data_IF_160781788952
#
_entry.id   IF_160781788952
#
_cell.length_a   1.000
_cell.length_b   1.000
_cell.length_c   1.000
_cell.angle_alpha   90.00
_cell.angle_beta   90.00
_cell.angle_gamma   90.00
#
_symmetry.space_group_name_H-M   'P 1'
#
loop_
_entity.id
_entity.type
_entity.pdbx_description
1 polymer ?
#
# COMPACT_ATOMS: atom_id res chain seq x y z
N UNK A 1 18.63 19.79 15.32
CA UNK A 1 17.20 19.26 14.68
C UNK A 1 16.91 18.18 14.37
N UNK A 2 15.67 17.27 14.90
CA UNK A 2 15.24 16.21 14.36
C UNK A 2 15.57 15.56 13.04
N UNK A 3 15.97 14.44 12.66
CA UNK A 3 16.20 14.07 11.38
C UNK A 3 14.65 14.10 10.28
N UNK A 4 13.62 14.24 9.55
CA UNK A 4 13.17 14.00 8.71
C UNK A 4 12.77 12.76 8.34
N UNK A 5 11.94 11.94 9.01
CA UNK A 5 11.60 10.49 8.31
C UNK A 5 10.60 10.41 7.60
N UNK A 6 11.10 9.29 6.44
CA UNK A 6 9.66 9.12 5.10
C UNK A 6 9.65 7.69 5.37
N UNK A 7 7.93 7.44 5.25
CA UNK A 7 7.46 5.79 5.13
C UNK A 7 7.38 5.68 3.32
N UNK A 8 8.01 4.63 3.18
CA UNK A 8 7.29 3.89 2.07
C UNK A 8 7.15 2.64 1.82
N UNK A 9 5.54 2.59 1.55
CA UNK A 9 4.75 1.42 1.80
C UNK A 9 4.40 0.95 0.43
N UNK A 10 5.09 -0.08 -0.08
CA UNK A 10 4.10 -1.14 -1.34
C UNK A 10 3.30 -1.29 -1.61
N UNK A 11 2.44 -1.45 -2.73
CA UNK A 11 1.52 -2.46 -3.04
C UNK A 11 2.05 -3.62 -2.67
N UNK A 12 0.36 -4.72 -2.67
CA UNK A 12 0.60 -6.32 -2.37
C UNK A 12 -0.85 -6.62 -1.76
N UNK A 13 -1.81 -6.10 -2.02
CA UNK A 13 -2.92 -6.51 -1.84
C UNK A 13 -3.47 -6.67 -0.16
N UNK A 14 -4.02 -7.97 0.35
CA UNK A 14 -3.95 -8.26 1.67
C UNK A 14 -2.87 -8.15 2.70
N UNK A 15 -1.25 -8.74 1.79
CA UNK A 15 -0.33 -8.76 2.68
C UNK A 15 0.05 -7.30 2.54
N UNK A 16 -0.37 -6.28 2.68
CA UNK A 16 -0.96 -4.96 3.13
C UNK A 16 -0.76 -4.82 4.26
N UNK A 17 -1.74 -5.52 5.25
CA UNK A 17 -1.32 -5.81 6.42
C UNK A 17 -0.35 -5.82 7.38
N UNK A 18 0.92 -6.62 6.99
CA UNK A 18 2.13 -6.51 7.52
C UNK A 18 2.75 -4.66 7.08
N UNK A 19 2.12 -3.66 6.58
CA UNK A 19 2.71 -2.08 7.00
C UNK A 19 1.94 -2.28 7.99
N UNK A 20 0.75 -2.70 8.65
CA UNK A 20 -0.17 -2.45 10.15
C UNK A 20 1.08 -2.85 10.72
N UNK A 21 1.65 -3.49 10.76
CA UNK A 21 1.95 -4.48 11.71
C UNK A 21 3.40 -3.91 12.52
N UNK A 22 3.84 -2.99 11.11
CA UNK A 22 5.41 -2.02 10.74
C UNK A 22 4.88 -0.74 11.84
N UNK A 23 3.69 -0.39 11.24
CA UNK A 23 3.24 1.26 11.58
C UNK A 23 2.98 0.88 13.08
N UNK A 24 2.47 -0.37 13.74
CA UNK A 24 2.25 -0.28 15.31
C UNK A 24 3.36 -0.23 16.21
N UNK A 25 4.72 -0.66 15.58
CA UNK A 25 5.90 -0.80 16.10
C UNK A 25 6.32 0.91 15.78
N UNK A 26 6.44 1.23 14.61
CA UNK A 26 7.00 2.83 15.04
C UNK A 26 6.35 3.88 15.96
N UNK A 27 4.70 3.06 16.13
CA UNK A 27 4.25 4.18 17.14
C UNK A 27 4.33 3.68 18.93
N UNK A 28 4.93 2.13 18.50
CA UNK A 28 5.15 1.84 20.09
C UNK A 28 6.79 2.54 20.70
N UNK A 29 7.82 2.14 19.44
CA UNK A 29 8.92 2.98 19.50
C UNK A 29 8.78 4.81 19.34
N UNK A 30 7.18 5.64 19.17
CA UNK A 30 7.04 7.09 19.52
C UNK A 30 8.18 6.80 18.47
N UNK A 31 8.15 6.62 16.91
CA UNK A 31 8.79 7.11 15.68
C UNK A 31 7.81 8.00 14.89
N UNK A 32 8.24 9.17 14.96
CA UNK A 32 7.49 10.05 14.06
C UNK A 32 7.53 10.12 12.86
N UNK A 33 7.15 9.90 11.75
CA UNK A 33 6.72 9.73 10.08
C UNK A 33 6.33 11.43 9.57
N UNK A 34 7.11 11.74 9.04
CA UNK A 34 7.07 13.16 8.34
C UNK A 34 6.52 13.50 7.07
N UNK A 35 6.15 12.42 6.26
CA UNK A 35 5.63 12.26 5.04
C UNK A 35 6.02 10.36 4.52
N UNK A 36 4.37 10.35 3.45
CA UNK A 36 4.74 8.92 3.68
C UNK A 36 4.48 9.01 1.94
N UNK A 37 4.59 7.91 1.60
CA UNK A 37 4.65 7.27 -0.11
C UNK A 37 4.06 6.07 -0.03
N UNK A 38 3.01 6.03 -0.93
CA UNK A 38 2.29 4.22 -1.24
C UNK A 38 2.14 4.27 -2.16
N UNK A 39 1.48 3.18 -2.85
CA UNK A 39 0.87 1.80 -3.62
C UNK A 39 -0.25 1.72 -3.38
N UNK A 40 -1.40 1.24 -4.13
CA UNK A 40 -2.31 0.20 -3.78
C UNK A 40 -2.27 -0.23 -2.42
N UNK A 41 -2.31 -0.93 -1.61
CA UNK A 41 -2.83 -1.34 -0.45
C UNK A 41 -1.94 -0.44 0.76
N UNK A 42 -0.24 0.09 -0.05
CA UNK A 42 0.33 1.19 0.61
C UNK A 42 -0.07 2.40 0.94
N UNK A 43 -1.07 2.72 -1.05
CA UNK A 43 -1.65 4.13 -0.42
C UNK A 43 -2.75 3.65 0.72
N UNK A 44 -3.47 3.06 0.45
CA UNK A 44 -4.49 3.11 1.38
C UNK A 44 -4.25 2.79 2.67
N UNK A 45 -2.96 2.20 3.20
CA UNK A 45 -2.67 1.84 4.44
C UNK A 45 -2.29 3.22 4.85
N UNK A 46 -1.46 3.56 3.97
CA UNK A 46 -0.78 5.46 4.36
C UNK A 46 -1.13 6.31 4.21
N UNK A 47 -3.04 6.06 3.63
CA UNK A 47 -4.19 7.30 4.33
C UNK A 47 -4.60 6.81 5.53
N UNK A 48 -4.55 6.16 5.39
CA UNK A 48 -5.57 5.73 6.96
C UNK A 48 -4.59 6.07 8.17
N UNK A 49 -3.70 5.69 8.02
CA UNK A 49 -2.57 6.22 9.26
C UNK A 49 -2.19 7.65 9.13
N UNK A 50 -1.84 8.42 7.93
CA UNK A 50 -1.82 10.12 7.57
C UNK A 50 -3.11 10.73 8.22
N UNK A 51 -4.43 10.01 8.38
CA UNK A 51 -5.41 10.99 8.80
C UNK A 51 -5.36 10.44 10.65
N UNK A 52 -4.68 10.07 11.11
CA UNK A 52 -4.04 9.88 12.18
C UNK A 52 -4.95 8.69 12.87
N UNK A 53 -5.37 8.16 11.95
CA UNK A 53 -5.98 6.21 12.94
C UNK A 53 -5.10 5.62 13.28
N UNK A 54 -5.31 5.23 14.47
CA UNK A 54 -4.48 4.46 15.02
C UNK A 54 -4.19 2.97 14.42
N UNK A 55 -2.83 1.84 14.27
CA UNK A 55 -3.44 0.52 13.49
C UNK A 55 -3.82 -0.09 13.83
N UNK A 56 -4.45 -0.53 15.27
CA UNK A 56 -5.26 -1.22 15.63
C UNK A 56 -6.47 -0.92 14.80
N UNK A 57 -7.19 0.46 15.02
CA UNK A 57 -8.45 1.03 13.97
C UNK A 57 -8.06 0.67 12.29
N UNK A 58 -7.27 0.30 12.16
CA UNK A 58 -6.85 0.45 10.26
C UNK A 58 -6.88 -1.13 10.21
N UNK A 59 -6.44 -1.72 11.28
CA UNK A 59 -6.65 -3.75 10.68
C UNK A 59 -8.40 -4.07 10.73
N UNK A 60 -8.30 -3.16 11.85
CA UNK A 60 -10.50 -3.79 12.05
C UNK A 60 -10.80 -3.16 10.77
N UNK A 61 -10.67 -1.45 10.68
CA UNK A 61 -11.06 -1.02 8.78
C UNK A 61 -11.11 -2.43 7.93
N UNK A 62 -10.14 -2.90 7.86
CA UNK A 62 -10.22 -4.07 6.71
C UNK A 62 -10.52 -5.53 7.16
N UNK A 63 -10.70 -5.47 8.17
CA UNK A 63 -11.60 -6.68 8.55
C UNK A 63 -13.09 -6.80 8.61
N UNK A 64 -13.40 -5.44 8.63
CA UNK A 64 -15.20 -5.63 8.63
C UNK A 64 -15.65 -5.15 7.94
N UNK A 65 -14.66 -4.18 6.47
CA UNK A 65 -15.22 -3.60 5.38
C UNK A 65 -14.95 -4.67 4.40
N UNK A 66 -16.23 -4.40 3.46
CA UNK A 66 -16.45 -5.12 1.96
C UNK A 66 -15.43 -5.01 1.22
N UNK A 67 -14.72 -3.86 1.61
CA UNK A 67 -13.37 -3.61 0.28
C UNK A 67 -13.04 -4.30 -0.88
N UNK A 68 -12.84 -6.02 -0.25
CA UNK A 68 -12.74 -6.66 -1.40
C UNK A 68 -13.61 -8.42 -0.80
N UNK A 69 -14.90 -7.57 -0.92
CA UNK A 69 -16.23 -8.46 -0.65
C UNK A 69 -16.67 -9.04 -2.25
N UNK A 70 -16.72 -9.86 -2.85
CA UNK A 70 -16.97 -10.56 -4.43
C UNK A 70 -18.95 -10.33 -3.92
N UNK A 71 -19.41 -9.29 -2.96
CA UNK A 71 -20.97 -8.82 -3.18
C UNK A 71 -21.20 -7.75 -3.80
N UNK A 72 -20.20 -7.26 -4.03
CA UNK A 72 -19.99 -5.77 -4.76
C UNK A 72 -19.96 -5.70 -6.29
N UNK A 73 -20.27 -7.24 -6.90
CA UNK A 73 -20.38 -7.10 -8.38
C UNK A 73 -20.61 -6.01 -9.50
N UNK A 74 -20.11 -5.29 -10.18
CA UNK A 74 -20.47 -4.46 -10.99
C UNK A 74 -20.54 -5.01 -11.92
N UNK A 75 -22.03 -4.56 -12.70
CA UNK A 75 -21.93 -5.24 -14.39
C UNK A 75 -22.26 -4.06 -15.32
N UNK A 76 -21.63 -2.72 -14.53
CA UNK A 76 -21.90 -1.69 -15.81
C UNK A 76 -20.55 -1.24 -16.50
N UNK A 77 -19.07 -1.44 -15.48
CA UNK A 77 -18.35 -1.02 -15.61
C UNK A 77 -17.11 -1.91 -16.06
N UNK A 78 -15.75 -2.03 -17.26
CA UNK A 78 -14.68 -2.91 -16.88
C UNK A 78 -13.98 -2.70 -15.14
N UNK A 79 -14.37 -4.56 -14.68
CA UNK A 79 -14.20 -4.51 -13.98
C UNK A 79 -15.01 -5.12 -13.08
N UNK A 80 -14.47 -6.05 -12.35
CA UNK A 80 -15.51 -6.81 -10.90
C UNK A 80 -16.47 -6.17 -9.96
N UNK A 81 -15.63 -4.87 -9.44
CA UNK A 81 -16.15 -3.86 -8.06
C UNK A 81 -15.49 -2.18 -8.55
N UNK A 82 -16.62 -1.49 -8.77
CA UNK A 82 -16.54 -0.04 -8.84
C UNK A 82 -15.76 0.46 -7.09
N UNK A 83 -14.45 0.60 -7.21
CA UNK A 83 -13.72 1.10 -5.88
C UNK A 83 -14.80 2.54 -5.45
N UNK A 84 -15.02 3.06 -6.42
CA UNK A 84 -15.70 4.67 -5.88
C UNK A 84 -17.22 4.46 -5.20
N UNK A 85 -17.26 3.01 -4.93
CA UNK A 85 -18.79 2.96 -3.41
C UNK A 85 -18.07 3.01 -2.48
N UNK A 86 -16.48 3.01 -1.77
CA UNK A 86 -16.03 3.10 -0.80
C UNK A 86 -15.88 4.41 -0.36
N UNK A 87 -15.87 5.10 -1.10
CA UNK A 87 -15.63 7.02 -1.00
C UNK A 87 -16.09 7.47 -0.20
N UNK A 88 -17.18 7.08 0.48
CA UNK A 88 -18.18 8.06 1.55
C UNK A 88 -18.07 7.01 3.03
N UNK A 89 -17.61 6.20 2.39
CA UNK A 89 -17.44 5.04 3.58
C UNK A 89 -15.80 5.60 4.41
N UNK A 90 -14.55 5.62 3.51
CA UNK A 90 -13.64 6.55 3.82
C UNK A 90 -13.25 7.94 4.32
N UNK A 91 -14.44 8.85 3.97
CA UNK A 91 -14.80 10.02 4.36
C UNK A 91 -15.34 10.12 5.15
N UNK A 92 -16.09 9.08 6.13
CA UNK A 92 -16.87 9.28 7.38
C UNK A 92 -16.09 8.36 8.18
N UNK A 93 -14.96 7.79 7.59
CA UNK A 93 -14.35 6.89 9.12
C UNK A 93 -12.86 8.05 9.18
N UNK A 94 -12.74 8.76 8.29
CA UNK A 94 -11.42 9.48 8.33
C UNK A 94 -11.38 11.09 8.48
N UNK A 95 -12.57 11.64 8.10
CA UNK A 95 -12.60 13.09 7.98
C UNK A 95 -11.93 13.89 7.04
N UNK A 96 -11.62 13.43 6.05
CA UNK A 96 -10.72 13.71 5.28
C UNK A 96 -10.98 13.59 3.68
N UNK A 97 -11.35 14.87 2.52
CA UNK A 97 -11.54 15.05 1.57
C UNK A 97 -10.65 15.30 0.54
N UNK A 98 -9.58 16.10 0.92
CA UNK A 98 -8.27 16.47 0.55
C UNK A 98 -7.06 16.15 1.11
N UNK A 99 -5.79 16.22 0.17
CA UNK A 99 -4.55 15.97 0.76
C UNK A 99 -4.28 16.61 2.25
N UNK A 100 -4.48 18.07 1.87
CA UNK A 100 -4.16 19.07 2.52
C UNK A 100 -5.30 18.86 4.28
N UNK A 101 -6.09 18.07 4.31
CA UNK A 101 -6.55 17.50 5.45
C UNK A 101 -6.12 16.45 6.06
N UNK A 102 -4.97 15.85 5.81
CA UNK A 102 -4.23 14.35 6.44
C UNK A 102 -3.22 15.44 7.51
N UNK A 103 -3.02 14.68 8.41
CA UNK A 103 -1.59 14.88 9.42
C UNK A 103 -0.33 14.66 9.01
N UNK A 104 -0.11 13.84 8.21
CA UNK A 104 0.81 13.75 7.79
C UNK A 104 0.49 13.58 6.24
N UNK A 105 2.36 14.67 5.62
CA UNK A 105 1.64 14.27 4.12
C UNK A 105 1.94 13.19 3.47
N UNK A 106 0.73 13.21 1.96
CA UNK A 106 0.81 11.37 1.52
C UNK A 106 1.26 11.96 0.50
N UNK A 107 1.74 10.78 -0.37
CA UNK A 107 1.73 10.47 -2.12
C UNK A 107 1.71 9.93 -2.85
N UNK A 108 0.45 9.58 -3.21
CA UNK A 108 -0.12 7.90 -4.27
C UNK A 108 0.09 8.01 -5.54
N UNK A 109 0.62 6.84 -5.76
CA UNK A 109 0.85 6.20 -7.19
C UNK A 109 -0.35 5.56 -7.24
N UNK A 110 -0.37 6.37 -8.95
CA UNK A 110 -1.17 5.51 -9.48
C UNK A 110 -0.77 5.45 -10.84
N UNK A 111 -1.35 4.33 -12.21
CA UNK A 111 -0.80 4.47 -13.64
C UNK A 111 -1.66 4.91 -14.01
N UNK A 112 -1.88 5.97 -15.14
CA UNK A 112 -2.51 6.03 -16.26
C UNK A 112 -2.74 5.41 -17.52
N UNK A 113 -3.97 5.00 -17.31
CA UNK A 113 -4.54 3.81 -18.69
C UNK A 113 -4.20 4.62 -19.96
N UNK A 114 -4.41 5.72 -20.27
CA UNK A 114 -4.53 6.21 -21.20
C UNK A 114 -2.64 6.50 -21.94
N UNK A 115 -2.39 7.15 -20.53
CA UNK A 115 -0.73 7.17 -21.58
C UNK A 115 -0.26 6.00 -21.08
N UNK A 116 -0.18 5.40 -20.19
CA UNK A 116 0.56 3.97 -19.45
C UNK A 116 1.64 4.74 -18.83
N UNK A 117 1.94 6.30 -18.61
CA UNK A 117 2.51 6.70 -17.53
C UNK A 117 2.07 6.15 -15.84
N UNK A 118 3.21 6.48 -15.15
CA UNK A 118 2.85 7.10 -13.60
C UNK A 118 2.60 8.45 -13.61
N UNK A 119 1.45 8.59 -12.59
CA UNK A 119 1.15 9.40 -12.00
C UNK A 119 1.14 9.59 -9.97
N UNK A 120 1.91 10.81 -10.18
CA UNK A 120 1.97 10.78 -8.61
C UNK A 120 0.81 12.19 -8.16
N UNK A 121 -0.12 12.31 -7.00
CA UNK A 121 -1.35 12.87 -6.33
C UNK A 121 -0.40 12.94 -4.91
N UNK A 122 -0.62 14.32 -4.66
CA UNK A 122 0.21 14.81 -3.56
C UNK A 122 -0.60 15.92 -3.00
N UNK A 123 -1.59 16.34 -3.83
CA UNK A 123 -2.83 17.63 -3.34
C UNK A 123 -4.01 17.72 -3.91
N UNK A 124 -4.76 18.36 -3.35
CA UNK A 124 -6.41 18.63 -3.82
C UNK A 124 -6.92 17.34 -3.15
N UNK A 125 -8.18 16.42 -4.08
CA UNK A 125 -9.06 15.45 -3.63
C UNK A 125 -8.54 14.16 -3.78
N UNK A 126 -8.31 13.55 -2.64
CA UNK A 126 -7.42 12.64 -2.01
C UNK A 126 -8.43 11.26 -2.47
N UNK A 127 -9.86 11.48 -2.28
CA UNK A 127 -10.11 9.71 -2.08
C UNK A 127 -10.00 9.03 -3.45
N UNK A 128 -10.64 9.70 -4.72
CA UNK A 128 -10.11 8.98 -6.19
C UNK A 128 -9.27 8.33 -6.47
N UNK A 129 -7.74 9.20 -6.19
CA UNK A 129 -6.24 9.22 -6.06
C UNK A 129 -6.26 7.96 -5.64
N UNK A 130 -6.64 7.54 -4.07
CA UNK A 130 -5.99 6.80 -2.95
C UNK A 130 -6.89 5.23 -3.71
N UNK A 131 -8.32 5.16 -4.07
CA UNK A 131 -8.81 4.39 -4.53
C UNK A 131 -8.18 4.01 -5.98
N UNK A 132 -8.22 4.85 -6.93
CA UNK A 132 -7.57 4.43 -8.43
C UNK A 132 -6.27 3.64 -7.44
N UNK A 133 -5.69 3.77 -6.88
CA UNK A 133 -4.28 3.59 -6.63
C UNK A 133 -4.36 2.20 -6.07
N UNK A 134 -5.29 1.57 -5.56
CA UNK A 134 -5.60 0.17 -4.77
C UNK A 134 -6.33 -0.49 -6.28
N UNK A 135 -7.15 0.44 -7.36
CA UNK A 135 -8.17 -0.25 -8.38
C UNK A 135 -6.89 -1.36 -9.20
N UNK A 136 -6.93 -2.35 -8.48
CA UNK A 136 -6.09 -3.97 -8.97
C UNK A 136 -6.95 -4.13 -9.99
N UNK A 137 -6.06 -4.23 -11.45
CA UNK A 137 -6.73 -4.78 -12.66
C UNK A 137 -7.25 -6.14 -12.40
N UNK A 138 -8.42 -6.50 -13.36
CA UNK A 138 -9.62 -7.74 -13.17
C UNK A 138 -10.53 -7.62 -11.84
N UNK A 139 -10.14 -6.97 -10.89
CA UNK A 139 -10.51 -7.07 -9.42
C UNK A 139 -11.55 -5.51 -9.46
N UNK A 140 -10.85 -4.53 -9.62
CA UNK A 140 -11.55 -3.18 -9.67
C UNK A 140 -11.50 -2.82 -10.95
N UNK A 141 -12.65 -1.86 -11.09
CA UNK A 141 -12.87 -1.06 -12.37
C UNK A 141 -11.69 0.15 -12.20
N UNK A 142 -10.99 0.82 -13.13
CA UNK A 142 -10.23 1.87 -13.16
C UNK A 142 -11.04 2.90 -12.68
N UNK A 143 -10.70 3.75 -11.74
CA UNK A 143 -11.16 5.31 -11.34
C UNK A 143 -10.94 6.22 -12.48
N UNK A 144 -11.89 6.86 -12.78
CA UNK A 144 -11.89 8.65 -13.88
C UNK A 144 -11.62 9.63 -12.48
N UNK A 145 -10.23 10.51 -13.09
CA UNK A 145 -10.39 10.87 -12.07
C UNK A 145 -10.02 12.78 -13.68
N UNK A 146 -10.32 13.53 -13.73
CA UNK A 146 -10.79 14.77 -14.92
C UNK A 146 -10.91 13.90 -16.39
N UNK A 147 -10.05 14.11 -16.94
CA UNK A 147 -10.02 13.53 -18.19
C UNK A 147 -9.48 12.30 -18.53
N UNK A 148 -8.84 11.81 -17.12
CA UNK A 148 -8.07 9.93 -17.64
C UNK A 148 -8.25 9.35 -17.13
N UNK A 149 -8.28 7.82 -16.80
CA UNK A 149 -8.47 6.71 -16.28
C UNK A 149 -7.33 6.48 -15.50
N UNK A 150 -7.34 5.79 -14.19
CA UNK A 150 -6.70 5.85 -13.48
C UNK A 150 -6.51 4.29 -12.99
N UNK A 151 -5.65 3.56 -12.67
CA UNK A 151 -5.47 1.76 -11.79
C UNK A 151 -4.61 1.84 -11.25
N UNK A 152 -4.12 0.58 -10.65
CA UNK A 152 -2.87 0.31 -9.30
C UNK A 152 -1.83 0.70 -10.10
N UNK A 153 -1.29 1.53 -9.04
CA UNK A 153 0.11 2.16 -9.67
C UNK A 153 0.97 1.28 -9.23
N UNK A 154 1.05 0.30 -9.17
CA UNK A 154 1.53 -1.22 -8.60
C UNK A 154 2.04 -1.57 -10.49
N UNK A 155 1.49 -1.27 -11.63
CA UNK A 155 1.35 -1.67 -13.09
C UNK A 155 2.81 -0.97 -13.38
N UNK A 156 3.42 0.54 -12.89
CA UNK A 156 4.54 0.89 -13.23
C UNK A 156 5.69 1.49 -12.15
N UNK A 157 4.98 1.55 -10.65
CA UNK A 157 5.70 1.87 -9.75
C UNK A 157 5.13 1.60 -8.35
N UNK A 158 5.54 0.03 -8.54
CA UNK A 158 5.31 -0.51 -7.06
C UNK A 158 5.47 -0.32 -5.44
N UNK A 159 6.54 0.52 -5.72
CA UNK A 159 7.10 0.82 -4.49
C UNK A 159 7.85 2.44 -4.33
N UNK A 160 7.09 3.57 -4.19
CA UNK A 160 7.57 5.14 -5.02
C UNK A 160 8.42 5.62 -4.00
N UNK A 161 9.95 5.35 -3.69
CA UNK A 161 10.88 5.25 -2.91
C UNK A 161 11.29 6.94 -3.40
N UNK A 162 11.25 6.94 -4.77
CA UNK A 162 11.68 8.24 -5.41
C UNK A 162 11.02 9.14 -5.55
N UNK A 163 9.92 9.23 -5.02
CA UNK A 163 8.80 10.58 -4.04
C UNK A 163 8.96 11.24 -3.22
N UNK A 164 10.41 9.97 -2.38
CA UNK A 164 11.05 11.09 -1.20
C UNK A 164 12.50 11.75 -1.12
N UNK A 165 12.89 11.20 -3.03
CA UNK A 165 13.78 11.74 -3.12
C UNK A 165 14.40 12.92 -2.95
N UNK A 166 16.26 13.11 -1.71
CA UNK A 166 15.98 14.99 -1.31
C UNK A 166 15.25 15.20 -0.30
N UNK A 167 13.78 14.74 0.18
CA UNK A 167 12.96 15.06 0.88
C UNK A 167 13.15 14.36 2.39
N UNK A 168 14.07 13.79 2.70
CA UNK A 168 13.80 12.92 4.29
C UNK A 168 15.75 12.83 3.98
N UNK A 169 15.79 13.02 5.49
CA UNK A 169 17.33 12.15 6.23
C UNK A 169 17.17 10.99 5.76
N UNK A 170 15.95 10.08 6.51
CA UNK A 170 16.03 8.94 6.69
C UNK A 170 15.02 8.28 6.05
N UNK A 171 14.78 6.88 5.11
CA UNK A 171 13.86 6.88 4.39
C UNK A 171 13.49 5.59 5.14
N UNK A 172 12.22 4.77 5.48
CA UNK A 172 11.83 3.68 6.07
C UNK A 172 11.09 3.15 4.72
N UNK A 173 11.30 1.72 4.08
CA UNK A 173 10.82 1.31 3.39
C UNK A 173 10.22 0.02 3.76
N UNK A 174 8.92 0.17 3.75
CA UNK A 174 8.15 -1.45 3.87
C UNK A 174 7.64 -1.75 2.57
N UNK A 175 8.83 -2.73 2.02
CA UNK A 175 8.00 -4.08 0.82
C UNK A 175 7.55 -5.13 1.00
N UNK A 176 6.34 -5.05 0.83
CA UNK A 176 5.33 -6.67 1.10
C UNK A 176 5.36 -7.23 -0.33
N UNK A 177 5.92 -6.88 -0.97
CA UNK A 177 5.46 -7.89 -2.81
C UNK A 177 7.32 -8.18 -2.96
N UNK A 178 7.62 -9.15 -1.96
CA UNK A 178 8.83 -9.99 -1.90
C UNK A 178 8.52 -11.30 -3.02
N UNK A 179 9.38 -11.66 -4.05
CA UNK A 179 9.00 -12.97 -4.64
C UNK A 179 10.40 -13.67 -4.11
N UNK A 180 9.53 -14.80 -4.22
CA UNK A 180 10.46 -16.22 -4.34
C UNK A 180 9.85 -17.10 -4.96
N UNK A 181 11.11 -18.53 -5.02
CA UNK A 181 10.47 -19.55 -5.94
C UNK A 181 9.16 -20.23 -5.48
N UNK A 182 8.17 -20.39 -6.14
CA UNK A 182 7.42 -21.24 -5.73
C UNK A 182 7.50 -22.80 -6.99
N UNK A 183 6.60 -23.78 -6.16
CA UNK A 183 6.55 -24.84 -6.82
C UNK A 183 5.42 -24.97 -7.98
N UNK A 184 6.10 -25.65 -8.72
CA UNK A 184 4.47 -26.17 -9.66
C UNK A 184 3.09 -25.89 -9.17
N UNK A 185 2.66 -26.66 -8.23
CA UNK A 185 1.37 -26.78 -7.70
C UNK A 185 0.77 -26.28 -7.89
N UNK A 186 1.65 -24.87 -7.09
CA UNK A 186 1.25 -23.20 -6.93
C UNK A 186 0.37 -22.93 -8.02
N UNK A 187 0.86 -23.27 -9.12
CA UNK A 187 0.53 -22.55 -10.33
C UNK A 187 -0.68 -23.46 -11.43
N UNK A 188 -2.19 -23.97 -10.38
CA UNK A 188 -2.59 -24.63 -10.87
C UNK A 188 -3.77 -24.42 -11.81
N UNK A 189 -3.58 -23.40 -12.11
CA UNK A 189 -4.86 -22.50 -13.13
C UNK A 189 -4.73 -21.00 -13.52
N UNK A 190 -5.49 -20.63 -14.31
CA UNK A 190 -5.24 -19.63 -15.34
C UNK A 190 -4.84 -18.30 -14.00
N UNK A 191 -5.90 -17.88 -13.28
CA UNK A 191 -5.70 -17.16 -12.07
C UNK A 191 -4.56 -17.39 -11.51
N UNK A 192 -4.00 -18.26 -10.73
CA UNK A 192 -2.71 -18.88 -10.74
C UNK A 192 -1.49 -17.76 -11.62
N UNK A 193 -1.68 -18.31 -12.71
CA UNK A 193 -0.47 -17.91 -13.30
C UNK A 193 -0.27 -16.14 -13.29
N UNK A 194 -1.35 -15.37 -13.76
CA UNK A 194 -1.91 -14.32 -13.24
C UNK A 194 -1.45 -13.65 -12.70
N UNK A 195 -2.08 -13.88 -11.59
CA UNK A 195 -1.72 -13.30 -9.87
C UNK A 195 0.13 -13.41 -10.14
N UNK A 196 0.47 -14.74 -10.29
CA UNK A 196 2.15 -14.73 -10.34
C UNK A 196 2.77 -13.71 -11.34
N UNK A 197 2.47 -13.39 -12.54
CA UNK A 197 2.72 -12.96 -13.42
C UNK A 197 2.61 -11.59 -13.72
N UNK A 198 1.85 -10.85 -12.57
CA UNK A 198 1.64 -9.40 -12.20
C UNK A 198 2.76 -9.48 -11.23
N UNK A 199 2.22 -10.44 -10.09
CA UNK A 199 3.29 -9.89 -8.69
C UNK A 199 5.19 -10.28 -9.32
N UNK A 200 5.46 -10.83 -10.55
CA UNK A 200 6.62 -10.68 -10.98
C UNK A 200 6.99 -9.37 -11.61
N UNK A 201 6.10 -9.14 -12.15
CA UNK A 201 5.97 -7.77 -12.77
C UNK A 201 6.60 -6.80 -11.74
N UNK A 202 5.19 -6.56 -11.06
CA UNK A 202 5.23 -5.10 -10.06
C UNK A 202 6.96 -5.56 -8.92
N UNK A 203 7.00 -6.44 -8.69
CA UNK A 203 8.47 -6.81 -7.74
C UNK A 203 9.78 -6.42 -8.69
N UNK A 204 9.88 -6.60 -10.29
CA UNK A 204 11.32 -6.36 -10.94
C UNK A 204 12.09 -5.21 -10.52
N UNK A 205 11.29 -4.03 -10.77
CA UNK A 205 11.86 -2.84 -9.75
C UNK A 205 12.14 -2.28 -8.89
N UNK A 206 11.81 -2.92 -7.93
CA UNK A 206 11.57 -2.79 -6.59
C UNK A 206 12.81 -3.24 -6.04
N UNK A 207 13.57 -4.18 -6.01
CA UNK A 207 14.89 -4.57 -6.10
C UNK A 207 15.80 -3.94 -6.22
N UNK A 208 16.04 -2.68 -6.79
CA UNK A 208 17.36 -1.57 -7.29
C UNK A 208 16.84 -0.69 -6.17
N UNK A 209 15.52 -0.06 -6.04
CA UNK A 209 15.13 0.98 -4.87
C UNK A 209 15.48 0.63 -3.87
N UNK A 210 15.42 -0.59 -3.46
CA UNK A 210 16.26 -1.52 -1.88
C UNK A 210 17.18 -0.28 -1.41
N UNK A 211 18.17 0.21 -2.57
CA UNK A 211 19.76 1.06 -1.75
C UNK A 211 18.98 2.20 -1.40
N UNK A 212 18.07 2.92 -1.99
CA UNK A 212 17.41 4.15 -0.92
C UNK A 212 16.99 4.50 0.11
N UNK A 213 16.84 2.86 0.82
CA UNK A 213 15.88 2.95 2.20
C UNK A 213 17.12 2.71 2.93
N UNK A 214 16.99 3.81 4.08
CA UNK A 214 18.40 3.60 5.44
C UNK A 214 17.58 2.11 6.01
N UNK A 215 16.22 1.83 6.46
CA UNK A 215 15.63 1.12 6.92
C UNK A 215 15.17 0.21 6.25
N UNK A 216 15.23 -1.14 5.81
CA UNK A 216 14.32 -1.89 4.54
C UNK A 216 13.45 -2.81 5.32
N UNK A 217 12.06 -3.13 5.54
CA UNK A 217 11.27 -3.88 6.28
C UNK A 217 11.09 -4.96 4.80
N UNK A 218 10.85 -6.28 5.06
CA UNK A 218 10.77 -7.16 4.11
C UNK A 218 10.79 -8.42 4.29
N UNK A 219 9.72 -8.79 5.27
CA UNK A 219 9.31 -10.12 6.03
C UNK A 219 9.48 -11.23 5.21
N UNK A 220 9.95 -12.21 4.82
CA UNK A 220 10.24 -13.11 4.20
C UNK A 220 9.09 -14.14 3.83
N UNK A 221 8.60 -14.06 5.11
CA UNK A 221 6.96 -15.19 5.40
C UNK A 221 5.53 -14.42 4.69
N UNK A 222 6.05 -13.37 4.81
CA UNK A 222 5.07 -12.96 3.70
C UNK A 222 4.31 -13.42 2.10
N UNK A 223 5.50 -14.14 1.55
CA UNK A 223 5.26 -15.03 0.25
C UNK A 223 4.53 -16.04 0.08
N UNK A 224 4.22 -16.99 1.22
CA UNK A 224 3.44 -17.57 1.77
C UNK A 224 1.95 -17.44 1.60
N UNK A 225 1.48 -15.55 1.38
CA UNK A 225 0.15 -15.36 1.02
C UNK A 225 -0.04 -14.86 -0.12
N UNK A 226 -1.27 -15.01 -0.87
CA UNK A 226 -1.79 -14.22 -1.91
C UNK A 226 -2.03 -12.84 -1.42
N UNK A 227 -2.48 -12.05 -2.84
CA UNK A 227 -2.49 -10.90 -2.94
C UNK A 227 -4.30 -10.58 -2.27
N UNK A 228 -5.12 -11.74 -2.30
CA UNK A 228 -6.53 -12.13 -2.03
C UNK A 228 -6.60 -12.50 -1.04
N UNK A 229 -5.66 -13.13 0.34
CA UNK A 229 -6.16 -14.13 1.05
C UNK A 229 -6.99 -13.08 1.98
N UNK A 230 -7.96 -12.86 1.79
CA UNK A 230 -8.97 -12.06 3.09
C UNK A 230 -8.92 -13.04 4.31
N UNK A 231 -8.76 -14.24 4.32
CA UNK A 231 -9.10 -14.81 5.78
C UNK A 231 -7.55 -15.26 6.24
N UNK A 232 -6.89 -14.19 6.10
CA UNK A 232 -5.16 -13.99 7.15
C UNK A 232 -5.10 -12.92 7.11
N UNK A 233 -5.60 -11.60 7.43
CA UNK A 233 -5.52 -10.28 7.69
C UNK A 233 -4.54 -10.39 9.06
N UNK A 234 -5.15 -10.76 9.81
CA UNK A 234 -4.86 -10.80 11.32
C UNK A 234 -3.12 -11.46 11.34
N UNK A 235 -3.05 -12.60 10.66
CA UNK A 235 -2.07 -13.47 10.40
C UNK A 235 -0.45 -12.77 9.55
N UNK A 236 -1.23 -11.91 8.48
CA UNK A 236 -0.15 -10.93 7.72
C UNK A 236 0.10 -9.89 8.89
N UNK A 237 -0.88 -9.66 8.87
CA UNK A 237 -0.30 -8.27 10.36
C UNK A 237 0.76 -8.96 11.38
N UNK A 238 0.57 -9.75 12.40
CA UNK A 238 1.42 -10.53 12.70
C UNK A 238 2.28 -10.76 12.43
N UNK A 239 2.65 -11.26 10.90
CA UNK A 239 4.00 -11.06 10.34
C UNK A 239 4.98 -10.21 10.57
N UNK A 240 3.92 -9.46 9.64
CA UNK A 240 4.73 -7.51 9.83
C UNK A 240 4.70 -6.69 11.52
N UNK A 241 4.21 -7.24 12.07
CA UNK A 241 4.30 -6.90 13.74
C UNK A 241 6.08 -7.54 14.07
N UNK A 242 5.68 -9.11 14.34
CA UNK A 242 6.92 -9.70 14.56
C UNK A 242 8.44 -9.17 14.08
N UNK A 243 8.58 -9.07 12.21
CA UNK A 243 9.56 -8.81 11.70
C UNK A 243 9.66 -7.27 12.21
N UNK A 244 9.01 -6.23 12.35
CA UNK A 244 9.13 -5.46 13.04
C UNK A 244 9.76 -4.96 14.38
N UNK A 245 9.50 -6.12 14.82
CA UNK A 245 10.47 -6.31 16.45
C UNK A 245 11.57 -6.79 15.93
N UNK A 246 12.05 -7.60 14.85
CA UNK A 246 13.37 -7.48 14.43
C UNK A 246 14.35 -6.27 14.04
N UNK A 247 13.88 -5.57 13.63
CA UNK A 247 14.29 -4.35 13.16
C UNK A 247 14.62 -3.14 14.50
N UNK A 248 13.80 -3.56 15.57
CA UNK A 248 13.80 -2.74 16.90
C UNK A 248 14.94 -1.29 17.38
N UNK A 249 16.29 -2.20 16.99
CA UNK A 249 17.09 -2.06 17.21
C UNK A 249 17.33 -0.79 16.13
N UNK A 250 17.60 -1.00 15.22
CA UNK A 250 17.83 -0.27 13.85
C UNK A 250 16.55 1.21 14.02
N UNK A 251 15.53 0.87 14.61
CA UNK A 251 14.59 1.83 14.36
C UNK A 251 15.17 2.52 15.87
N UNK A 252 15.17 2.07 17.11
CA UNK A 252 15.72 2.90 17.69
C UNK A 252 17.01 4.38 17.08
N UNK A 253 17.71 2.98 16.49
CA UNK A 253 19.58 4.40 16.35
C UNK A 253 18.79 5.37 15.52
N UNK A 254 17.94 5.22 14.93
CA UNK A 254 17.49 7.20 13.72
C UNK A 254 16.60 7.69 14.88
N UNK A 255 16.48 8.02 15.90
CA UNK A 255 15.66 8.49 17.09
C UNK A 255 16.38 9.70 17.45
N UNK A 256 17.80 9.41 16.97
CA UNK A 256 18.69 10.57 17.83
C UNK A 256 19.22 11.65 16.40
#
# INVERSE_FOLDING_TARGET
MRKKIGLVLSGGGTKGMAHIGLLKILDELEIQIDIISGTSAGALVGFLYASGLPPSEILDYFKYTSLFSIKNFSYKKPGFIDPLKFEDELIRKTGCENFEDLQIPLKVCTTDLLTGEEKKFESGPLIKPVLASAALPMVFSPVEIEDSWYSDGGIVNNFPVDYLDGMCDIIIGSNVNIIQKVELQHLKNSVDIMERSFHILMSKFTQSKKMKCNIYFAPKEISNYGILDLNKLEIIYKVGYDHGLTLKEKLVAIKV
#
